data_IF_333086639852
#
_entry.id   IF_333086639852
#
_cell.length_a   1.000
_cell.length_b   1.000
_cell.length_c   1.000
_cell.angle_alpha   90.00
_cell.angle_beta   90.00
_cell.angle_gamma   90.00
#
_symmetry.space_group_name_H-M   'P 1'
#
loop_
_entity.id
_entity.type
_entity.pdbx_description
1 polymer ?
#
# COMPACT_ATOMS: atom_id res chain seq x y z
N UNK A 1 1.97 -1.00 -8.00
CA UNK A 1 0.12 -0.03 -8.07
C UNK A 1 -0.02 1.49 -7.56
N UNK A 2 -0.18 2.66 -8.39
CA UNK A 2 -0.06 3.43 -7.25
C UNK A 2 -1.76 3.64 -6.91
N UNK A 3 -1.80 4.17 -5.39
CA UNK A 3 -3.24 4.27 -4.75
C UNK A 3 -3.58 5.58 -4.06
N UNK A 4 -4.58 6.35 -4.58
CA UNK A 4 -4.66 7.47 -4.50
C UNK A 4 -5.13 8.28 -3.34
N UNK A 5 -4.36 8.79 -2.40
CA UNK A 5 -4.61 8.63 -0.81
C UNK A 5 -4.51 10.31 -0.58
N UNK A 6 -5.29 11.40 -0.35
CA UNK A 6 -5.12 12.76 -0.04
C UNK A 6 -4.52 12.54 1.35
N UNK A 7 -3.62 13.58 2.05
CA UNK A 7 -3.48 13.98 2.95
C UNK A 7 -2.19 12.85 3.71
N UNK A 8 -1.40 12.14 2.28
CA UNK A 8 0.16 11.14 3.16
C UNK A 8 0.86 12.53 3.45
N UNK A 9 1.37 12.25 4.38
CA UNK A 9 2.98 13.08 5.36
C UNK A 9 4.27 12.22 5.11
N UNK A 10 5.19 12.57 4.90
CA UNK A 10 6.62 11.51 5.25
C UNK A 10 6.19 10.49 6.34
N UNK A 11 5.66 11.32 7.46
CA UNK A 11 6.09 10.29 8.28
C UNK A 11 4.85 9.57 8.70
N UNK A 12 3.85 9.46 7.56
CA UNK A 12 2.45 8.85 7.50
C UNK A 12 2.84 6.97 8.02
N UNK A 13 1.89 6.17 8.46
CA UNK A 13 2.35 4.77 8.86
C UNK A 13 0.95 4.70 7.91
N UNK A 14 1.05 3.52 6.92
CA UNK A 14 0.60 3.04 5.97
C UNK A 14 0.35 1.73 6.37
N UNK A 15 -1.39 1.37 6.52
CA UNK A 15 -1.22 -0.42 6.97
C UNK A 15 -2.48 -0.87 5.68
N UNK A 16 -1.80 -1.77 5.41
CA UNK A 16 -2.46 -3.23 4.17
C UNK A 16 -2.81 -4.00 5.12
N UNK A 17 -4.13 -4.87 4.85
CA UNK A 17 -4.74 -5.59 5.13
C UNK A 17 -5.19 -6.33 3.63
N UNK A 18 -4.14 -7.66 3.26
CA UNK A 18 -4.95 -8.24 2.22
C UNK A 18 -5.95 -9.29 1.97
N UNK A 19 -6.77 -9.35 1.11
CA UNK A 19 -7.98 -9.41 1.60
C UNK A 19 -8.16 -11.16 0.70
N UNK A 20 -7.10 -11.71 -0.14
CA UNK A 20 -6.60 -13.20 -0.44
C UNK A 20 -5.14 -13.14 -0.37
N UNK A 21 -5.06 -14.81 -1.22
CA UNK A 21 -3.74 -14.66 -1.01
C UNK A 21 -2.50 -14.14 -2.13
N UNK A 22 -1.52 -13.52 -0.96
CA UNK A 22 -0.37 -12.51 -2.42
C UNK A 22 0.47 -13.55 -3.04
N UNK A 23 0.25 -14.63 -2.61
CA UNK A 23 1.65 -16.30 -2.85
C UNK A 23 2.67 -16.32 -1.45
N UNK A 24 2.22 -16.05 -0.36
CA UNK A 24 3.20 -15.68 0.95
C UNK A 24 4.50 -14.79 1.08
N UNK A 25 3.97 -13.77 0.40
CA UNK A 25 5.05 -12.23 -0.03
C UNK A 25 4.14 -11.22 0.83
N UNK A 26 4.36 -10.21 1.17
CA UNK A 26 3.61 -9.10 2.27
C UNK A 26 3.59 -8.04 0.38
N UNK A 27 2.15 -7.72 1.06
CA UNK A 27 2.10 -6.04 -0.10
C UNK A 27 3.26 -5.16 0.48
N UNK A 28 4.27 -4.24 0.09
CA UNK A 28 5.09 -3.01 0.10
C UNK A 28 4.58 -2.17 -0.22
N UNK A 29 4.82 -0.98 0.55
CA UNK A 29 4.38 0.52 0.19
C UNK A 29 5.76 0.90 0.01
N UNK A 30 6.26 0.98 -1.48
CA UNK A 30 7.22 1.36 -2.02
C UNK A 30 7.55 2.70 -2.18
N UNK A 31 6.49 3.63 -2.56
CA UNK A 31 6.48 4.60 -2.34
C UNK A 31 5.47 5.66 -1.74
N UNK A 32 5.93 6.99 -1.42
CA UNK A 32 4.97 7.42 -0.66
C UNK A 32 4.95 8.74 -1.36
N UNK A 33 3.86 9.72 -2.06
CA UNK A 33 3.81 10.73 -2.83
C UNK A 33 2.97 11.53 -2.00
N UNK A 34 3.63 12.55 -1.09
CA UNK A 34 3.24 13.53 -0.32
C UNK A 34 1.78 14.30 -0.94
N UNK A 35 1.06 14.26 -0.02
CA UNK A 35 -0.69 14.75 -0.47
C UNK A 35 -1.40 14.03 -1.23
N UNK A 36 -1.17 12.94 -2.20
CA UNK A 36 -1.35 12.45 -3.31
C UNK A 36 -2.33 11.30 -3.12
N UNK A 37 -0.20 10.36 -2.80
CA UNK A 37 -0.44 8.96 -3.06
C UNK A 37 0.25 8.02 -2.27
N UNK A 38 -0.10 6.75 -2.73
CA UNK A 38 1.69 6.00 -1.96
C UNK A 38 1.58 4.70 -3.39
N UNK A 39 2.88 3.90 -3.74
CA UNK A 39 2.53 3.29 -4.12
C UNK A 39 3.06 1.53 -3.54
N UNK A 40 2.12 0.71 -4.07
CA UNK A 40 2.46 -0.85 -3.52
C UNK A 40 2.96 -2.02 -4.35
N UNK A 41 3.45 -2.66 -4.09
CA UNK A 41 4.49 -3.47 -4.65
C UNK A 41 4.13 -4.75 -4.05
N UNK A 42 4.73 -6.08 -5.14
CA UNK A 42 4.82 -7.18 -4.60
C UNK A 42 6.62 -7.86 -5.10
N UNK A 43 7.02 -8.77 -4.14
CA UNK A 43 8.42 -8.67 -4.62
C UNK A 43 8.19 -9.67 -5.96
N UNK A 44 7.71 -10.46 -5.97
CA UNK A 44 7.15 -11.64 -6.71
C UNK A 44 6.00 -11.28 -7.82
N UNK A 45 5.70 -11.50 -9.01
CA UNK A 45 3.77 -11.28 -9.57
C UNK A 45 3.37 -12.19 -9.56
N UNK A 46 2.02 -12.21 -9.05
CA UNK A 46 0.51 -12.89 -8.80
C UNK A 46 0.06 -12.51 -10.18
N UNK A 47 -0.28 -14.09 -11.02
CA UNK A 47 -1.13 -14.40 -11.90
C UNK A 47 -3.20 -14.20 -11.83
N UNK A 48 -3.27 -13.55 -10.40
CA UNK A 48 -4.51 -13.08 -10.49
C UNK A 48 -4.88 -11.67 -9.49
N UNK A 49 -5.95 -11.18 -9.79
CA UNK A 49 -6.01 -9.31 -9.01
C UNK A 49 -6.04 -10.11 -7.29
N UNK A 50 -4.84 -8.87 -7.09
CA UNK A 50 -4.62 -8.77 -5.73
C UNK A 50 -5.39 -7.69 -4.86
N UNK A 51 -6.73 -7.95 -3.75
CA UNK A 51 -7.11 -7.10 -2.92
C UNK A 51 -6.83 -7.07 -1.59
N UNK A 52 -6.67 -5.59 -1.10
CA UNK A 52 -6.68 -5.59 0.27
C UNK A 52 -7.39 -4.20 0.48
N UNK A 53 -7.29 -3.99 2.19
CA UNK A 53 -7.55 -2.65 2.46
C UNK A 53 -6.06 -2.03 2.98
N UNK A 54 -7.01 -0.52 3.41
CA UNK A 54 -5.70 0.14 3.80
C UNK A 54 -6.19 1.27 4.21
N UNK A 55 -5.59 1.92 5.10
CA UNK A 55 -5.80 2.97 5.78
C UNK A 55 -4.34 3.85 6.14
N UNK A 56 -4.56 5.16 6.10
CA UNK A 56 -3.39 5.72 6.59
C UNK A 56 -2.92 6.66 7.86
N UNK A 57 -2.44 6.14 8.37
CA UNK A 57 -2.44 7.21 9.86
C UNK A 57 -0.99 7.93 9.90
N UNK A 58 -1.70 9.30 10.02
CA UNK A 58 -0.61 10.35 10.22
C UNK A 58 -0.18 10.35 11.64
N UNK A 59 1.39 10.27 11.44
CA UNK A 59 1.59 10.57 12.78
C UNK A 59 2.07 12.34 13.21
N UNK A 60 1.71 12.47 14.31
CA UNK A 60 2.05 13.99 14.45
C UNK A 60 4.16 13.83 14.97
#
# INVERSE_FOLDING_TARGET
>A
MTISATGIKENSKIFITPLNSTDKQPIIVSAKNIGESFEVSLDSPVSWDVKFDWWVLNVE
#
